data_IF_795815209399
#
_entry.id   IF_795815209399
#
_cell.length_a   1.000
_cell.length_b   1.000
_cell.length_c   1.000
_cell.angle_alpha   90.00
_cell.angle_beta   90.00
_cell.angle_gamma   90.00
#
_symmetry.space_group_name_H-M   'P 1'
#
loop_
_entity.id
_entity.type
_entity.pdbx_description
1 polymer ?
#
# COMPACT_ATOMS: atom_id res chain seq x y z
N UNK A 1 15.67 -1.09 9.38
CA UNK A 1 15.01 -2.02 9.79
C UNK A 1 14.34 -2.22 8.56
N UNK A 2 13.57 -3.94 8.05
CA UNK A 2 12.06 -3.88 6.89
C UNK A 2 11.28 -4.06 8.05
N UNK A 3 10.01 -3.55 7.53
CA UNK A 3 8.81 -3.90 7.66
C UNK A 3 8.62 -4.79 8.48
N UNK A 4 8.55 -6.18 7.91
CA UNK A 4 9.05 -7.70 8.76
C UNK A 4 9.88 -7.91 9.76
N UNK A 5 10.75 -7.12 10.06
CA UNK A 5 11.87 -7.14 11.15
C UNK A 5 11.19 -6.52 12.93
N UNK A 6 10.27 -6.06 12.99
CA UNK A 6 10.07 -4.95 13.72
C UNK A 6 8.68 -5.50 14.71
N UNK A 7 7.78 -6.32 13.86
CA UNK A 7 5.97 -6.60 13.95
C UNK A 7 5.77 -7.95 13.95
N UNK A 8 6.18 -9.00 13.80
CA UNK A 8 5.85 -10.79 13.47
C UNK A 8 5.26 -10.55 15.23
N UNK A 9 4.28 -10.45 15.33
CA UNK A 9 3.16 -10.15 16.63
C UNK A 9 2.00 -11.50 15.77
N UNK A 10 1.61 -12.38 16.36
CA UNK A 10 0.36 -13.58 15.81
C UNK A 10 -0.50 -13.32 15.04
N UNK A 11 -1.13 -11.97 15.11
CA UNK A 11 -2.53 -10.96 14.42
C UNK A 11 -2.69 -10.81 12.91
N UNK A 12 -1.25 -10.91 12.40
CA UNK A 12 -0.97 -9.58 11.19
C UNK A 12 -0.86 -11.17 10.27
N UNK A 13 -0.41 -12.87 10.43
CA UNK A 13 -0.03 -13.22 9.64
C UNK A 13 -0.91 -14.13 8.59
N UNK A 14 -0.69 -13.53 7.63
CA UNK A 14 -1.89 -13.82 6.33
C UNK A 14 -1.14 -14.14 5.05
N UNK A 15 -1.60 -14.38 4.00
CA UNK A 15 -0.66 -15.07 2.67
C UNK A 15 -0.47 -13.34 2.15
N UNK A 16 -1.29 -12.16 2.43
CA UNK A 16 -0.83 -11.14 1.61
C UNK A 16 0.66 -10.43 2.10
N UNK A 17 0.64 -10.75 3.84
CA UNK A 17 1.39 -10.35 4.48
C UNK A 17 2.65 -10.90 4.54
N UNK A 18 2.77 -12.22 3.96
CA UNK A 18 4.21 -12.75 3.22
C UNK A 18 4.81 -12.74 2.08
N UNK A 19 3.54 -12.29 1.04
CA UNK A 19 3.98 -11.71 -0.06
C UNK A 19 4.35 -10.55 -0.37
N UNK A 20 4.05 -9.47 1.24
CA UNK A 20 4.76 -8.27 0.95
C UNK A 20 6.39 -8.48 1.54
N UNK A 21 6.34 -9.74 2.39
CA UNK A 21 7.34 -9.60 3.19
C UNK A 21 8.81 -9.77 1.71
N UNK A 22 8.19 -10.89 0.90
CA UNK A 22 8.66 -11.61 0.12
C UNK A 22 9.15 -10.59 -1.01
N UNK A 23 8.48 -9.79 -1.26
CA UNK A 23 8.25 -8.37 -1.96
C UNK A 23 9.68 -7.51 -1.59
N UNK A 24 9.37 -6.84 -0.42
CA UNK A 24 10.60 -6.24 0.57
C UNK A 24 11.94 -7.00 0.77
N UNK A 25 11.80 -8.31 0.40
CA UNK A 25 13.19 -9.00 0.46
C UNK A 25 13.64 -8.82 -0.48
N UNK A 26 13.34 -8.31 -2.12
CA UNK A 26 14.13 -8.21 -3.25
C UNK A 26 14.82 -6.93 -3.40
N UNK A 27 16.33 -7.16 -4.14
CA UNK A 27 16.96 -5.79 -4.17
C UNK A 27 16.47 -4.67 -4.21
N UNK A 28 15.86 -3.66 -4.34
CA UNK A 28 15.82 -2.52 -4.76
C UNK A 28 14.52 -1.60 -4.57
N UNK A 29 13.00 -3.12 -4.35
CA UNK A 29 11.49 -2.87 -3.90
C UNK A 29 11.59 -1.96 -2.77
N UNK A 30 12.57 -2.07 -2.24
CA UNK A 30 12.24 -1.23 -1.24
C UNK A 30 12.37 0.41 -1.18
N UNK A 31 13.70 0.39 -1.99
CA UNK A 31 13.76 2.27 -2.32
C UNK A 31 12.50 2.47 -3.29
N UNK A 32 12.05 1.75 -4.26
CA UNK A 32 10.95 1.82 -5.00
C UNK A 32 9.78 2.49 -4.45
N UNK A 33 9.24 1.71 -3.80
CA UNK A 33 7.97 1.63 -3.20
C UNK A 33 8.23 3.11 -2.15
N UNK A 34 9.33 3.11 -1.26
CA UNK A 34 9.15 4.23 -0.08
C UNK A 34 9.42 6.01 -1.10
N UNK A 35 9.69 5.56 -2.43
CA UNK A 35 9.63 6.78 -3.43
C UNK A 35 8.45 6.79 -4.20
N UNK A 36 7.69 5.66 -3.99
CA UNK A 36 5.90 5.67 -4.59
C UNK A 36 5.57 6.28 -3.81
N UNK A 37 5.49 6.02 -2.32
CA UNK A 37 5.00 6.60 -0.73
C UNK A 37 5.10 8.44 -0.91
N UNK A 38 6.74 8.34 -0.68
CA UNK A 38 6.37 9.88 -0.49
C UNK A 38 6.43 11.41 -1.57
N UNK A 39 6.59 10.71 -3.03
CA UNK A 39 6.94 11.86 -3.33
C UNK A 39 5.74 11.64 -4.51
N UNK A 40 4.50 10.63 -4.56
CA UNK A 40 3.37 10.20 -5.08
C UNK A 40 1.96 9.72 -4.63
N UNK A 41 2.34 10.02 -2.76
CA UNK A 41 1.08 9.35 -2.13
C UNK A 41 0.71 8.21 -2.38
N UNK A 42 1.43 7.19 -2.70
CA UNK A 42 0.40 5.98 -3.43
C UNK A 42 0.81 5.12 -2.03
N UNK A 43 -0.56 4.69 -2.23
CA UNK A 43 -1.36 3.25 -0.67
C UNK A 43 -0.26 1.77 -1.44
N UNK A 44 0.68 2.20 -0.49
CA UNK A 44 1.40 0.84 -0.39
C UNK A 44 0.81 -0.46 -0.46
N UNK A 45 0.06 -0.14 0.61
CA UNK A 45 -0.83 -1.30 1.08
C UNK A 45 -1.50 -1.86 -0.22
N UNK A 46 -2.77 -1.05 -0.74
CA UNK A 46 -3.11 -1.42 -1.93
C UNK A 46 -1.77 -1.80 -3.53
N UNK A 47 -0.83 -1.38 -3.22
CA UNK A 47 0.09 -1.75 -4.43
C UNK A 47 0.79 -2.84 -4.41
N UNK A 48 0.96 -3.40 -2.98
CA UNK A 48 1.35 -5.02 -2.52
C UNK A 48 0.13 -5.87 -2.59
N UNK A 49 -1.26 -5.34 -2.48
CA UNK A 49 -1.70 -6.50 -2.78
C UNK A 49 -2.55 -6.68 -4.27
N UNK A 50 -2.30 -5.41 -5.32
CA UNK A 50 -2.67 -5.61 -6.36
C UNK A 50 -1.35 -6.56 -6.92
N UNK A 51 0.17 -6.54 -6.77
CA UNK A 51 0.68 -7.37 -6.83
C UNK A 51 0.73 -9.07 -6.54
N UNK A 52 0.36 -9.10 -5.82
CA UNK A 52 -0.42 -10.11 -4.66
C UNK A 52 -1.35 -10.66 -5.43
N UNK A 53 -2.30 -10.42 -6.01
CA UNK A 53 -2.97 -10.45 -6.74
C UNK A 53 -3.30 -10.98 -8.37
N UNK A 54 -2.47 -10.11 -8.67
CA UNK A 54 -1.81 -10.51 -10.13
C UNK A 54 -1.05 -12.07 -10.19
N UNK A 55 -0.13 -12.03 -9.22
CA UNK A 55 0.27 -13.50 -9.15
C UNK A 55 -0.68 -14.42 -8.81
N UNK A 56 -1.59 -14.53 -8.49
CA UNK A 56 -2.67 -15.33 -8.51
C UNK A 56 -3.71 -15.38 -9.52
N UNK A 57 -3.25 -14.75 -10.24
CA UNK A 57 -4.08 -14.87 -11.87
C UNK A 57 -5.53 -13.81 -10.89
N UNK A 58 -5.78 -13.17 -9.91
CA UNK A 58 -7.23 -13.01 -9.49
C UNK A 58 -7.65 -11.50 -9.78
N UNK A 59 -8.41 -10.54 -9.86
CA UNK A 59 -8.73 -9.43 -10.30
C UNK A 59 -9.51 -9.11 -8.93
N UNK A 60 -9.48 -7.51 -8.87
CA UNK A 60 -10.32 -6.83 -7.41
C UNK A 60 -11.57 -6.87 -7.63
N UNK A 61 -12.06 -6.96 -6.28
CA UNK A 61 -13.56 -7.20 -5.94
C UNK A 61 -14.06 -5.71 -6.29
N UNK A 62 -15.33 -5.29 -6.03
CA UNK A 62 -16.17 -3.94 -6.22
C UNK A 62 -15.54 -3.07 -4.79
N UNK A 63 -15.70 -2.09 -4.66
CA UNK A 63 -15.41 -0.80 -4.18
C UNK A 63 -15.63 -1.34 -2.91
N UNK A 64 -17.17 -1.61 -3.01
CA UNK A 64 -17.28 -1.49 -1.75
C UNK A 64 -17.30 -2.63 -0.71
N UNK A 65 -17.16 -3.81 -0.98
CA UNK A 65 -15.90 -4.57 -0.62
C UNK A 65 -14.78 -4.79 0.45
N UNK A 66 -13.97 -3.01 -0.26
CA UNK A 66 -12.93 -2.47 -0.13
C UNK A 66 -13.24 -1.45 1.62
N UNK A 67 -14.19 -1.01 1.65
CA UNK A 67 -15.14 0.03 2.54
C UNK A 67 -14.14 -0.19 3.76
N UNK A 68 -14.28 -1.58 4.92
CA UNK A 68 -13.82 -0.85 5.50
C UNK A 68 -11.90 -1.26 5.59
N UNK A 69 -11.15 -1.34 4.68
CA UNK A 69 -9.48 -1.14 4.44
C UNK A 69 -9.69 0.05 4.44
N UNK A 70 -10.67 1.44 3.43
CA UNK A 70 -10.17 2.31 3.18
C UNK A 70 -10.71 3.17 4.28
N UNK A 71 -11.69 3.19 5.04
CA UNK A 71 -12.09 3.54 6.54
C UNK A 71 -11.09 3.56 7.19
N UNK A 72 -10.26 2.58 7.45
CA UNK A 72 -8.64 2.35 8.23
C UNK A 72 -8.04 3.36 8.26
N UNK A 73 -7.74 3.25 6.75
CA UNK A 73 -6.53 4.09 5.92
C UNK A 73 -6.67 5.47 6.34
N UNK A 74 -8.15 6.02 6.05
CA UNK A 74 -8.13 7.44 6.49
C UNK A 74 -8.12 8.04 7.77
N UNK A 75 -8.65 6.94 8.54
CA UNK A 75 -8.34 7.26 10.14
C UNK A 75 -7.39 7.06 10.70
N UNK A 76 -6.41 5.82 10.08
CA UNK A 76 -5.35 5.30 11.01
C UNK A 76 -4.00 5.71 10.39
N UNK A 77 -3.78 5.56 9.43
CA UNK A 77 -2.47 5.11 7.99
C UNK A 77 -1.99 6.60 7.72
N UNK A 78 -3.18 7.30 7.29
CA UNK A 78 -2.94 8.84 6.79
C UNK A 78 -2.59 9.56 7.52
N UNK A 79 -3.26 9.69 8.89
CA UNK A 79 -2.80 10.90 9.82
C UNK A 79 -1.29 10.48 10.19
N UNK A 80 -1.53 8.96 10.85
CA UNK A 80 -0.23 8.65 11.49
C UNK A 80 1.29 9.08 10.10
N UNK A 81 0.97 9.08 9.43
CA UNK A 81 1.94 9.20 8.67
C UNK A 81 1.86 10.59 8.14
N UNK A 82 1.25 11.28 8.16
CA UNK A 82 1.16 12.98 8.15
C UNK A 82 1.73 13.68 9.65
N UNK A 83 1.37 13.18 10.50
CA UNK A 83 2.07 13.54 11.97
C UNK A 83 3.76 13.28 11.73
N UNK A 84 3.97 12.09 11.53
CA UNK A 84 5.20 11.59 11.44
C UNK A 84 6.18 12.39 10.60
N UNK A 85 5.48 13.08 9.35
CA UNK A 85 6.18 13.81 8.24
C UNK A 85 6.31 14.94 8.18
N UNK A 86 5.57 15.99 9.45
CA UNK A 86 5.67 17.18 9.76
C UNK A 86 6.91 16.90 10.74
N UNK A 87 7.71 15.98 10.93
CA UNK A 87 8.53 15.91 12.05
C UNK A 87 10.00 16.19 11.46
N UNK A 88 10.82 16.93 11.51
CA UNK A 88 12.30 16.86 11.07
C UNK A 88 13.19 15.50 11.69
N UNK A 89 13.98 15.26 10.75
CA UNK A 89 15.03 14.04 11.17
C UNK A 89 15.01 13.77 12.23
N UNK A 90 15.13 14.80 12.88
CA UNK A 90 16.23 14.94 14.29
C UNK A 90 15.50 14.93 15.64
N UNK A 91 13.77 14.81 15.19
CA UNK A 91 12.39 15.03 15.91
C UNK A 91 12.73 13.09 17.30
N UNK A 92 13.72 12.92 17.62
CA UNK A 92 13.89 11.41 18.30
C UNK A 92 13.58 11.76 19.58
N UNK A 93 13.22 10.43 20.26
CA UNK A 93 12.78 9.41 19.89
C UNK A 93 11.13 9.60 18.94
N UNK A 94 10.43 10.66 19.08
CA UNK A 94 9.52 10.89 18.75
C UNK A 94 8.99 10.52 17.33
N UNK A 95 9.84 10.67 16.57
CA UNK A 95 9.80 10.37 14.96
C UNK A 95 9.74 8.95 14.72
N UNK A 96 10.89 7.79 15.71
CA UNK A 96 10.91 6.63 15.64
C UNK A 96 9.11 5.60 16.30
N UNK A 97 9.36 6.30 17.70
CA UNK A 97 7.73 5.97 17.76
C UNK A 97 6.42 6.30 16.83
N UNK A 98 6.24 7.22 15.95
CA UNK A 98 5.17 7.62 15.13
C UNK A 98 5.45 6.46 13.80
N UNK A 99 6.67 5.86 13.82
CA UNK A 99 7.08 5.10 12.36
C UNK A 99 6.29 3.74 13.09
N UNK A 100 7.28 3.74 14.19
CA UNK A 100 6.24 2.59 14.97
C UNK A 100 4.66 2.17 14.88
N UNK A 101 3.99 3.33 15.31
CA UNK A 101 2.37 3.36 15.09
C UNK A 101 2.40 3.44 14.15
N UNK A 102 2.81 3.87 13.41
CA UNK A 102 2.35 4.20 11.15
C UNK A 102 2.51 2.51 10.74
N UNK A 103 3.59 1.63 11.30
CA UNK A 103 3.78 0.20 10.89
C UNK A 103 2.68 -0.91 11.27
N UNK A 104 2.00 -0.51 12.37
CA UNK A 104 1.07 -1.30 12.97
C UNK A 104 -0.35 -0.55 12.47
N UNK A 105 -0.36 0.28 11.82
CA UNK A 105 -1.48 0.81 11.49
C UNK A 105 -1.58 0.18 9.77
N UNK A 106 -0.74 -0.11 9.63
CA UNK A 106 -0.35 -0.45 8.06
C UNK A 106 -0.51 -2.14 8.20
N UNK A 107 0.02 -2.79 9.11
CA UNK A 107 -0.23 -4.06 9.38
C UNK A 107 -1.93 -4.75 9.60
N UNK A 108 -2.45 -3.76 10.33
CA UNK A 108 -3.96 -3.72 10.36
C UNK A 108 -4.49 -3.52 9.01
N UNK A 109 -4.46 -2.65 8.30
CA UNK A 109 -4.42 -2.41 6.51
C UNK A 109 -4.23 -3.67 5.94
N UNK A 110 -3.51 -4.25 5.67
CA UNK A 110 -3.12 -5.23 5.22
C UNK A 110 -3.73 -6.57 5.39
N UNK A 111 -4.33 -6.54 6.88
CA UNK A 111 -5.19 -7.81 7.75
C UNK A 111 -6.87 -7.42 7.01
N UNK A 112 -6.70 -6.28 6.78
CA UNK A 112 -8.56 -6.21 6.58
C UNK A 112 -8.59 -6.12 5.24
N UNK A 113 -7.37 -5.84 4.52
CA UNK A 113 -7.58 -5.65 3.46
C UNK A 113 -7.51 -7.21 2.33
N UNK A 114 -7.18 -8.02 3.31
CA UNK A 114 -6.79 -9.55 2.83
C UNK A 114 -8.61 -9.80 3.02
N UNK A 115 -9.02 -9.72 4.36
CA UNK A 115 -10.11 -10.24 4.82
C UNK A 115 -11.30 -10.07 3.70
N UNK A 116 -10.65 -8.81 2.83
CA UNK A 116 -12.01 -8.21 1.63
C UNK A 116 -11.93 -9.00 0.86
N UNK A 117 -10.63 -9.38 0.60
CA UNK A 117 -9.80 -9.78 -0.81
C UNK A 117 -10.08 -11.42 -0.72
N UNK A 118 -10.38 -12.24 0.43
CA UNK A 118 -10.49 -13.56 0.39
C UNK A 118 -11.94 -13.95 0.72
N UNK A 119 -13.06 -12.33 1.06
CA UNK A 119 -14.32 -12.95 1.33
C UNK A 119 -14.84 -12.59 -0.35
N UNK A 120 -14.65 -12.06 -1.58
CA UNK A 120 -15.58 -11.89 -2.18
C UNK A 120 -15.20 -12.94 -3.25
N UNK A 121 -16.74 -13.32 -3.56
CA UNK A 121 -16.63 -14.87 -4.73
C UNK A 121 -15.82 -14.22 -6.13
N UNK A 122 -15.18 -15.03 -6.63
CA UNK A 122 -14.84 -14.37 -8.18
C UNK A 122 -15.97 -13.64 -9.26
N UNK A 123 -16.57 -13.23 -8.67
CA UNK A 123 -18.06 -13.00 -9.67
C UNK A 123 -17.81 -11.11 -10.45
N UNK A 124 -17.74 -11.85 -11.33
CA UNK A 124 -17.63 -10.80 -12.54
C UNK A 124 -16.41 -9.78 -12.22
N UNK A 125 -15.89 -9.68 -13.31
CA UNK A 125 -14.87 -8.94 -14.08
C UNK A 125 -15.40 -7.33 -14.12
N UNK A 126 -15.11 -6.19 -13.36
CA UNK A 126 -14.90 -5.36 -13.86
C UNK A 126 -13.37 -4.36 -14.05
N UNK A 127 -13.34 -3.87 -15.41
CA UNK A 127 -11.94 -3.28 -16.17
C UNK A 127 -12.26 -2.19 -15.22
N UNK A 128 -10.80 -2.11 -14.40
CA UNK A 128 -10.16 -1.17 -13.26
C UNK A 128 -9.94 0.00 -14.00
N UNK A 129 -10.52 0.97 -14.67
CA UNK A 129 -10.03 2.34 -15.26
C UNK A 129 -9.72 3.05 -13.78
N UNK A 130 -10.38 2.61 -12.20
CA UNK A 130 -10.41 3.55 -11.41
C UNK A 130 -9.18 3.59 -10.57
N UNK A 131 -8.29 2.12 -10.36
CA UNK A 131 -7.15 1.40 -9.60
C UNK A 131 -6.59 3.07 -9.45
N UNK A 132 -6.02 3.41 -10.89
CA UNK A 132 -4.80 4.74 -10.11
C UNK A 132 -5.79 5.58 -9.27
N UNK A 133 -7.12 5.48 -9.00
CA UNK A 133 -7.48 6.22 -8.33
C UNK A 133 -7.78 6.11 -6.73
N UNK A 134 -7.77 4.80 -6.22
CA UNK A 134 -7.46 3.98 -5.22
C UNK A 134 -5.92 4.13 -4.91
N UNK A 135 -4.91 4.28 -5.53
CA UNK A 135 -3.36 4.57 -4.90
C UNK A 135 -3.27 6.04 -4.70
N UNK A 136 -3.98 7.02 -5.08
CA UNK A 136 -3.84 8.08 -4.75
C UNK A 136 -5.01 9.10 -3.68
N UNK A 137 -4.29 8.95 -2.63
CA UNK A 137 -5.68 9.95 -1.71
C UNK A 137 -5.94 11.42 -2.40
N UNK A 138 -7.03 11.85 -2.88
CA UNK A 138 -7.75 12.75 -3.60
C UNK A 138 -7.46 13.17 -4.65
N UNK A 139 -7.20 12.19 -5.90
CA UNK A 139 -7.22 12.73 -6.80
C UNK A 139 -8.44 12.77 -7.91
N UNK A 140 -8.82 14.26 -7.65
CA UNK A 140 -9.71 14.16 -9.19
C UNK A 140 -9.64 14.36 -10.20
N UNK A 141 -10.56 13.72 -11.32
CA UNK A 141 -10.53 13.75 -12.38
C UNK A 141 -9.55 15.30 -13.33
N UNK A 142 -9.15 15.85 -12.43
CA UNK A 142 -8.35 17.09 -13.40
C UNK A 142 -6.87 17.13 -14.10
N UNK A 143 -6.49 17.75 -14.98
CA UNK A 143 -5.14 18.01 -15.45
C UNK A 143 -3.96 17.55 -14.89
N UNK A 144 -4.13 17.81 -13.12
CA UNK A 144 -2.76 17.87 -12.15
C UNK A 144 -3.01 16.72 -12.29
N UNK A 145 -3.97 15.83 -11.85
CA UNK A 145 -3.91 14.42 -11.68
C UNK A 145 -3.18 13.33 -12.90
N UNK A 146 -3.55 13.71 -14.51
CA UNK A 146 -2.61 13.51 -16.00
C UNK A 146 -1.33 13.15 -15.48
N UNK A 147 -1.03 14.99 -15.37
CA UNK A 147 0.48 15.17 -15.23
C UNK A 147 1.42 14.06 -13.74
N UNK A 148 0.21 13.79 -12.84
CA UNK A 148 0.95 13.30 -11.56
C UNK A 148 1.10 11.81 -12.63
N UNK A 149 -0.38 10.87 -12.94
CA UNK A 149 -0.17 9.69 -13.79
C UNK A 149 1.39 9.87 -14.28
N UNK A 150 1.34 10.40 -15.76
CA UNK A 150 2.54 10.79 -16.28
C UNK A 150 3.83 10.52 -15.31
N UNK A 151 4.04 10.92 -14.22
CA UNK A 151 5.70 10.98 -13.66
C UNK A 151 5.53 10.30 -13.10
N UNK A 152 4.38 9.44 -12.58
CA UNK A 152 4.95 7.78 -11.82
C UNK A 152 4.99 6.94 -12.65
N UNK A 153 4.30 6.81 -13.94
CA UNK A 153 4.69 5.55 -14.85
C UNK A 153 5.80 5.07 -14.94
N UNK A 154 7.19 5.63 -14.84
CA UNK A 154 8.21 5.01 -14.72
C UNK A 154 8.73 4.22 -13.24
N UNK A 155 8.36 5.10 -12.01
CA UNK A 155 8.13 4.16 -11.09
C UNK A 155 7.44 3.07 -11.09
N UNK A 156 6.45 3.25 -11.18
CA UNK A 156 5.24 1.61 -11.44
C UNK A 156 6.25 0.65 -12.16
N UNK A 157 6.51 1.17 -13.48
CA UNK A 157 7.37 -0.03 -14.27
C UNK A 157 8.60 -0.61 -13.36
N UNK A 158 9.68 0.24 -13.07
CA UNK A 158 10.44 -0.52 -12.13
C UNK A 158 10.01 -0.97 -11.04
N UNK A 159 9.06 -0.49 -10.48
CA UNK A 159 8.80 -1.71 -9.57
C UNK A 159 8.26 -2.77 -10.06
N UNK A 160 7.68 -2.77 -11.11
CA UNK A 160 7.14 -4.34 -12.11
C UNK A 160 8.21 -5.14 -12.49
N UNK A 161 9.30 -4.22 -13.01
CA UNK A 161 10.79 -5.15 -13.67
C UNK A 161 11.55 -5.47 -11.98
N UNK A 162 11.81 -5.04 -10.67
CA UNK A 162 11.98 -5.27 -9.60
C UNK A 162 11.73 -6.53 -9.02
N UNK A 163 9.97 -6.85 -9.38
CA UNK A 163 9.37 -7.82 -8.76
C UNK A 163 8.69 -9.29 -9.61
N UNK A 164 9.35 -9.02 -11.18
CA UNK A 164 9.14 -10.00 -11.85
C UNK A 164 10.31 -10.68 -11.88
N UNK A 165 9.84 -12.40 -11.99
CA UNK A 165 11.14 -13.17 -11.78
C UNK A 165 11.98 -13.04 -13.27
#
# INVERSE_FOLDING_TARGET
>A
MNMAAQFATENGDNPLWHHAIDLYGRPGVKECVLQLQNDFAVDVVMLLADHWLNSLGRHWPGEDSLSDYLHWREQMVVPLRAVRQRLSKDSEPLRSQLLQAELSAEQEAIRRLYQALSSADNGTQEPLLELDALFFSGAGNGPATAQKKEAIRPLFQRFIALTTD
#
